data_IF_452787056834
#
_entry.id   IF_452787056834
#
_cell.length_a   1.000
_cell.length_b   1.000
_cell.length_c   1.000
_cell.angle_alpha   90.00
_cell.angle_beta   90.00
_cell.angle_gamma   90.00
#
_symmetry.space_group_name_H-M   'P 1'
#
loop_
_entity.id
_entity.type
_entity.pdbx_description
1 polymer ?
#
# COMPACT_ATOMS: atom_id res chain seq x y z
N UNK A 1 9.31 -25.60 -1.29
CA UNK A 1 10.19 -25.80 -2.37
C UNK A 1 10.30 -27.46 -2.21
N UNK A 2 9.96 -28.04 -1.24
CA UNK A 2 10.51 -29.21 -0.59
C UNK A 2 8.90 -30.39 -0.95
N UNK A 3 7.81 -29.73 -0.90
CA UNK A 3 6.58 -29.78 -0.93
C UNK A 3 5.49 -28.94 -1.72
N UNK A 4 5.66 -28.76 -2.90
CA UNK A 4 4.69 -27.84 -3.78
C UNK A 4 3.32 -28.21 -3.78
N UNK A 5 3.08 -29.72 -3.76
CA UNK A 5 1.61 -30.13 -3.91
C UNK A 5 0.71 -29.87 -2.68
N UNK A 6 1.63 -29.83 -1.61
CA UNK A 6 0.50 -29.37 -0.42
C UNK A 6 0.24 -28.02 0.03
N UNK A 7 1.42 -27.37 -0.65
CA UNK A 7 1.28 -25.87 -0.78
C UNK A 7 0.09 -25.40 -1.26
N UNK A 8 0.28 -25.94 -2.77
CA UNK A 8 -1.14 -25.54 -3.74
C UNK A 8 -1.84 -26.31 -3.11
N UNK A 9 -2.58 -26.89 -2.41
CA UNK A 9 -3.36 -27.36 -1.47
C UNK A 9 -4.21 -26.65 -0.83
N UNK A 10 -2.49 -26.02 0.07
CA UNK A 10 -3.19 -25.07 1.20
C UNK A 10 -3.71 -24.01 0.73
N UNK A 11 -3.03 -23.27 -0.49
CA UNK A 11 -3.37 -22.12 -1.72
C UNK A 11 -4.81 -22.31 -1.78
N UNK A 12 -5.18 -23.69 -2.03
CA UNK A 12 -6.53 -23.48 -3.21
C UNK A 12 -7.64 -23.39 -1.62
N UNK A 13 -7.06 -23.91 -0.46
CA UNK A 13 -7.88 -23.66 0.54
C UNK A 13 -8.49 -22.74 0.49
N UNK A 14 -7.74 -21.79 1.11
CA UNK A 14 -7.41 -20.29 1.58
C UNK A 14 -7.99 -19.19 0.62
N UNK A 15 -7.57 -19.71 -0.86
CA UNK A 15 -8.32 -18.98 -2.01
C UNK A 15 -9.97 -19.21 -1.38
N UNK A 16 -10.33 -20.49 -1.66
CA UNK A 16 -11.59 -20.49 -1.34
C UNK A 16 -12.65 -19.77 -0.30
N UNK A 17 -11.72 -19.81 0.79
CA UNK A 17 -12.19 -18.98 2.01
C UNK A 17 -12.39 -17.24 1.92
N UNK A 18 -11.22 -17.07 0.90
CA UNK A 18 -11.17 -15.78 1.05
C UNK A 18 -12.01 -14.94 0.16
N UNK A 19 -12.15 -15.98 -1.03
CA UNK A 19 -13.22 -15.62 -1.78
C UNK A 19 -14.18 -15.30 -0.99
N UNK A 20 -14.92 -16.31 -1.03
CA UNK A 20 -16.17 -16.11 0.30
C UNK A 20 -16.68 -15.15 1.14
N UNK A 21 -14.97 -14.85 2.05
CA UNK A 21 -14.79 -13.59 2.68
C UNK A 21 -15.15 -12.08 1.95
N UNK A 22 -14.77 -11.87 0.92
CA UNK A 22 -14.58 -10.81 0.21
C UNK A 22 -16.10 -10.46 -0.66
N UNK A 23 -16.50 -11.84 -1.26
CA UNK A 23 -18.49 -11.76 -1.22
C UNK A 23 -18.74 -11.19 0.09
N UNK A 24 -18.71 -11.43 0.76
CA UNK A 24 -19.39 -10.94 2.24
C UNK A 24 -18.97 -9.61 2.33
N UNK A 25 -17.44 -8.95 2.31
CA UNK A 25 -17.26 -8.00 2.89
C UNK A 25 -17.80 -6.51 1.43
N UNK A 26 -17.77 -6.86 0.24
CA UNK A 26 -18.25 -6.39 -0.42
C UNK A 26 -19.80 -5.65 -0.36
N UNK A 27 -20.51 -7.02 0.21
CA UNK A 27 -22.04 -6.77 0.24
C UNK A 27 -22.72 -5.91 1.85
N UNK A 28 -22.07 -5.80 2.87
CA UNK A 28 -22.50 -5.55 4.16
C UNK A 28 -22.09 -3.73 3.94
N UNK A 29 -21.73 -2.77 2.78
CA UNK A 29 -21.80 -1.82 2.64
C UNK A 29 -20.49 -1.19 2.69
N UNK A 30 -18.97 -1.51 3.15
CA UNK A 30 -17.72 -0.60 3.05
C UNK A 30 -17.72 0.08 2.09
N UNK A 31 -16.98 0.91 1.62
CA UNK A 31 -16.79 2.32 0.66
C UNK A 31 -15.67 1.87 -0.01
N UNK A 32 -14.73 0.63 0.84
CA UNK A 32 -13.31 0.50 0.53
C UNK A 32 -12.75 -0.86 1.30
N UNK A 33 -11.72 -1.98 0.59
CA UNK A 33 -11.09 -2.77 1.35
C UNK A 33 -9.68 -2.85 1.04
N UNK A 34 -9.03 -3.05 2.41
CA UNK A 34 -7.52 -3.54 1.70
C UNK A 34 -7.31 -4.70 1.89
N UNK A 35 -6.72 -5.32 1.46
CA UNK A 35 -6.11 -6.72 0.88
C UNK A 35 -5.15 -6.77 1.58
N UNK A 36 -4.08 -7.43 2.45
CA UNK A 36 -2.62 -7.10 2.72
C UNK A 36 -1.82 -8.89 3.12
N UNK A 37 -1.07 -8.74 2.55
CA UNK A 37 0.07 -9.75 2.62
C UNK A 37 1.75 -9.28 2.10
N UNK A 38 2.31 -9.81 3.37
CA UNK A 38 4.00 -9.28 2.75
C UNK A 38 4.24 -9.67 1.75
N UNK A 39 4.60 -9.72 0.77
CA UNK A 39 5.35 -10.72 -0.02
C UNK A 39 7.10 -10.15 -0.20
N UNK A 40 7.08 -8.94 0.07
CA UNK A 40 8.91 -8.64 -0.28
C UNK A 40 9.43 -7.94 1.81
N UNK A 41 10.89 -7.96 1.46
CA UNK A 41 11.69 -7.68 2.65
C UNK A 41 12.16 -6.30 2.12
N UNK A 42 12.91 -5.39 2.72
CA UNK A 42 13.57 -4.29 2.02
C UNK A 42 14.46 -4.45 1.46
N UNK A 43 15.36 -5.58 1.27
CA UNK A 43 16.22 -5.96 0.33
C UNK A 43 15.32 -6.48 -1.16
N UNK A 44 14.16 -7.02 -1.12
CA UNK A 44 13.54 -7.49 -1.94
C UNK A 44 13.19 -9.04 -1.93
N UNK A 45 11.83 -9.22 -2.75
CA UNK A 45 11.14 -10.45 -2.84
C UNK A 45 11.35 -11.45 -2.15
N UNK A 46 10.55 -11.94 -1.03
CA UNK A 46 10.47 -12.95 -0.18
C UNK A 46 10.81 -14.33 -1.49
N UNK A 47 10.24 -14.64 -2.37
CA UNK A 47 10.10 -15.94 -3.50
C UNK A 47 10.26 -15.10 -4.02
N UNK A 48 10.94 -16.14 -5.62
CA UNK A 48 11.28 -15.21 -6.97
C UNK A 48 9.71 -14.63 -7.40
N UNK A 49 10.22 -13.77 -8.15
CA UNK A 49 8.79 -13.18 -9.02
C UNK A 49 8.46 -14.50 -10.12
N UNK A 50 9.29 -15.68 -10.57
CA UNK A 50 8.50 -16.46 -11.32
C UNK A 50 7.23 -17.47 -10.79
N UNK A 51 7.73 -17.37 -9.51
CA UNK A 51 7.04 -18.28 -8.54
C UNK A 51 5.89 -17.63 -8.02
N UNK A 52 5.74 -15.86 -7.83
CA UNK A 52 4.88 -15.55 -7.35
C UNK A 52 3.99 -15.61 -8.56
N UNK A 53 4.10 -15.27 -10.01
CA UNK A 53 3.72 -15.07 -11.26
C UNK A 53 2.83 -16.31 -11.49
N UNK A 54 3.67 -17.72 -11.12
CA UNK A 54 3.30 -18.63 -11.29
C UNK A 54 1.79 -19.55 -10.43
N UNK A 55 2.14 -19.24 -9.22
CA UNK A 55 1.54 -19.95 -8.02
C UNK A 55 0.33 -18.79 -7.00
N UNK A 56 0.90 -18.05 -7.36
CA UNK A 56 0.14 -16.63 -6.36
C UNK A 56 -0.97 -16.02 -7.25
N UNK A 57 -0.22 -15.48 -7.76
CA UNK A 57 -1.27 -14.18 -8.77
C UNK A 57 -2.68 -15.29 -9.03
N UNK A 58 -2.51 -17.01 -10.17
CA UNK A 58 -3.66 -17.15 -10.60
C UNK A 58 -4.75 -17.44 -9.26
N UNK A 59 -4.30 -17.99 -7.98
CA UNK A 59 -5.03 -18.00 -7.02
C UNK A 59 -5.90 -16.42 -6.35
N UNK A 60 -5.01 -15.74 -6.51
CA UNK A 60 -5.74 -14.02 -5.89
C UNK A 60 -6.51 -13.31 -7.16
N UNK A 61 -6.01 -13.72 -8.58
CA UNK A 61 -6.81 -13.19 -9.38
C UNK A 61 -8.27 -13.46 -8.88
N UNK A 62 -8.97 -15.05 -8.67
CA UNK A 62 -10.11 -15.69 -8.57
C UNK A 62 -10.29 -14.97 -6.69
N UNK A 63 -9.58 -14.87 -6.06
CA UNK A 63 -10.25 -13.73 -4.78
C UNK A 63 -10.78 -12.70 -5.16
N UNK A 64 -9.59 -11.86 -5.84
CA UNK A 64 -10.35 -10.36 -6.20
C UNK A 64 -11.49 -9.72 -7.37
N UNK A 65 -11.79 -11.13 -8.09
CA UNK A 65 -13.00 -11.18 -8.88
C UNK A 65 -13.88 -10.72 -8.50
N UNK A 66 -14.28 -11.16 -6.43
CA UNK A 66 -15.27 -11.21 -6.05
C UNK A 66 -14.94 -10.14 -5.04
N UNK A 67 -14.68 -8.97 -5.48
CA UNK A 67 -14.21 -7.64 -4.89
C UNK A 67 -15.07 -6.91 -5.43
N UNK A 68 -16.74 -6.26 -5.64
CA UNK A 68 -16.72 -5.65 -6.06
C UNK A 68 -17.11 -4.07 -5.87
N UNK A 69 -16.11 -3.57 -4.54
CA UNK A 69 -15.93 -2.03 -4.18
C UNK A 69 -14.17 -2.00 -4.44
N UNK A 70 -14.49 -0.79 -4.54
CA UNK A 70 -12.81 -0.49 -4.52
C UNK A 70 -11.76 -1.01 -3.42
N UNK A 71 -10.62 -1.42 -3.60
CA UNK A 71 -10.12 -2.22 -2.98
C UNK A 71 -8.15 -1.37 -3.15
N UNK A 72 -6.88 -1.44 -2.14
CA UNK A 72 -6.21 -1.56 -2.31
C UNK A 72 -5.03 -2.86 -1.90
N UNK A 73 -4.38 -2.84 -2.40
CA UNK A 73 -3.26 -3.93 -2.28
C UNK A 73 -2.01 -3.58 -0.69
N UNK A 74 -1.76 -3.98 0.58
CA UNK A 74 -0.98 -3.84 1.24
C UNK A 74 0.66 -4.97 1.06
N UNK A 75 1.66 -4.26 1.22
CA UNK A 75 2.77 -5.01 0.92
C UNK A 75 3.60 -4.11 1.73
N UNK A 76 4.63 -4.46 2.78
CA UNK A 76 5.50 -3.81 2.95
C UNK A 76 6.87 -4.46 2.29
N UNK A 77 8.28 -3.88 2.45
CA UNK A 77 9.86 -4.18 1.83
C UNK A 77 9.43 -3.43 0.39
N UNK A 78 10.48 -3.93 -0.72
CA UNK A 78 10.83 -3.63 -1.56
C UNK A 78 10.00 -4.55 -2.82
N UNK A 79 8.52 -3.64 -3.17
CA UNK A 79 7.95 -4.26 -4.23
C UNK A 79 8.60 -4.14 -6.09
N UNK A 80 9.21 -3.11 -5.92
CA UNK A 80 9.60 -2.76 -7.37
C UNK A 80 10.03 -3.84 -7.89
N UNK A 81 10.60 -5.06 -7.84
CA UNK A 81 10.91 -6.20 -8.70
C UNK A 81 9.64 -7.19 -8.79
N UNK A 82 8.41 -6.66 -8.22
CA UNK A 82 6.79 -7.69 -8.31
C UNK A 82 6.06 -6.90 -8.75
N UNK A 83 6.12 -5.21 -8.67
CA UNK A 83 5.06 -4.42 -9.02
C UNK A 83 4.59 -4.85 -10.20
N UNK A 84 5.00 -5.23 -11.75
CA UNK A 84 4.61 -5.00 -12.73
C UNK A 84 3.31 -6.43 -12.80
N UNK A 85 4.19 -7.53 -11.85
CA UNK A 85 3.10 -8.80 -11.62
C UNK A 85 2.34 -8.38 -10.76
N UNK A 86 2.29 -7.51 -9.38
CA UNK A 86 1.59 -7.56 -8.83
C UNK A 86 0.08 -6.26 -9.24
N UNK A 87 0.27 -5.28 -10.43
CA UNK A 87 -0.58 -4.76 -10.86
C UNK A 87 -1.57 -5.24 -11.55
N UNK A 88 -1.23 -6.96 -11.62
CA UNK A 88 -2.67 -7.73 -12.74
C UNK A 88 -3.48 -7.98 -11.86
N UNK A 89 -3.79 -7.76 -10.42
CA UNK A 89 -4.58 -8.26 -9.79
C UNK A 89 -5.35 -7.22 -9.82
N UNK A 90 -5.39 -5.91 -10.10
CA UNK A 90 -6.11 -4.88 -11.05
C UNK A 90 -6.71 -4.08 -9.65
N UNK A 91 -6.01 -3.74 -8.18
CA UNK A 91 -5.89 -3.07 -7.58
C UNK A 91 -6.17 -1.59 -7.88
N UNK A 92 -7.19 -0.86 -7.09
CA UNK A 92 -7.30 0.87 -7.30
C UNK A 92 -6.31 1.41 -6.67
N UNK A 93 -5.35 1.07 -5.59
CA UNK A 93 -4.26 1.33 -4.70
C UNK A 93 -3.08 0.66 -4.29
N UNK A 94 -1.84 0.64 -3.73
CA UNK A 94 -1.07 0.15 -3.53
C UNK A 94 -0.65 1.26 -1.82
N UNK A 95 -0.39 0.43 -1.20
CA UNK A 95 0.39 0.61 0.36
C UNK A 95 1.22 0.00 0.76
N UNK A 96 2.08 0.22 1.56
CA UNK A 96 2.46 1.83 1.53
C UNK A 96 3.44 2.28 1.33
N UNK A 97 4.45 1.89 -0.07
CA UNK A 97 5.45 2.28 -0.46
C UNK A 97 6.66 2.65 0.38
N UNK A 98 7.02 1.15 1.30
CA UNK A 98 7.63 1.55 2.21
C UNK A 98 9.13 2.28 2.27
N UNK A 99 8.93 3.70 2.99
CA UNK A 99 10.20 4.80 2.96
C UNK A 99 11.44 4.45 3.06
N UNK A 100 11.69 2.90 3.55
CA UNK A 100 12.96 2.85 3.70
C UNK A 100 13.37 1.56 2.73
N UNK A 101 12.75 1.45 1.71
CA UNK A 101 12.90 0.49 0.76
C UNK A 101 12.85 1.03 -0.55
N UNK A 102 11.79 2.01 -0.83
CA UNK A 102 11.51 2.60 -2.24
C UNK A 102 11.15 3.73 -2.03
N UNK A 103 11.56 4.84 -2.87
CA UNK A 103 11.28 6.01 -2.90
C UNK A 103 9.96 5.97 -4.30
N UNK A 104 9.01 6.85 -3.43
CA UNK A 104 7.88 7.62 -3.62
C UNK A 104 7.62 7.62 -4.63
N UNK A 105 8.73 9.22 -4.73
CA UNK A 105 8.46 9.59 -6.05
C UNK A 105 8.93 9.28 -7.42
N UNK A 106 9.85 7.93 -7.42
CA UNK A 106 10.20 7.06 -8.80
C UNK A 106 8.65 6.21 -8.75
N UNK A 107 8.14 5.76 -8.15
CA UNK A 107 7.20 4.62 -7.87
C UNK A 107 5.92 5.71 -8.13
N UNK A 108 5.15 6.91 -8.17
CA UNK A 108 4.60 7.74 -8.33
C UNK A 108 4.59 7.91 -9.75
N UNK A 109 5.96 8.73 -10.43
CA UNK A 109 6.24 8.89 -11.88
C UNK A 109 5.97 7.75 -12.70
N UNK A 110 5.63 6.22 -12.63
CA UNK A 110 6.09 5.40 -13.31
C UNK A 110 4.81 4.73 -12.98
N UNK A 111 3.87 4.42 -11.71
CA UNK A 111 2.19 3.50 -11.60
C UNK A 111 1.41 4.79 -11.16
N UNK A 112 1.94 6.06 -10.86
CA UNK A 112 0.67 6.69 -10.56
C UNK A 112 -0.39 7.09 -11.78
N UNK A 113 -0.21 6.64 -12.71
CA UNK A 113 -1.22 6.92 -13.65
C UNK A 113 -2.30 5.67 -13.74
N UNK A 114 -1.51 4.69 -13.38
CA UNK A 114 -2.06 3.03 -13.00
C UNK A 114 -3.15 2.83 -11.99
N UNK A 115 -2.32 3.33 -10.49
CA UNK A 115 -3.01 2.99 -9.29
C UNK A 115 -2.49 4.06 -8.48
N UNK A 116 -3.23 4.30 -7.30
CA UNK A 116 -3.02 5.21 -6.33
C UNK A 116 -2.22 5.11 -5.37
N UNK A 117 -1.18 5.67 -5.34
CA UNK A 117 -0.27 5.73 -4.36
C UNK A 117 -0.95 6.07 -2.91
N UNK A 118 -0.75 4.94 -1.83
CA UNK A 118 -1.22 5.62 -0.63
C UNK A 118 0.13 5.27 0.26
N UNK A 119 0.55 6.65 1.01
CA UNK A 119 1.99 6.60 1.99
C UNK A 119 2.68 7.71 1.97
N UNK A 120 3.69 7.72 2.61
CA UNK A 120 4.30 6.92 3.37
C UNK A 120 5.20 7.45 4.30
N UNK A 121 4.33 8.74 5.53
CA UNK A 121 5.63 8.93 6.29
C UNK A 121 5.77 8.51 7.36
N UNK A 122 6.90 7.72 7.32
CA UNK A 122 8.12 7.29 8.41
C UNK A 122 7.78 7.21 9.65
N UNK A 123 7.48 5.89 9.93
CA UNK A 123 6.91 5.32 11.37
C UNK A 123 7.88 5.90 12.60
N UNK A 124 9.36 5.94 11.94
CA UNK A 124 10.37 6.14 12.55
C UNK A 124 10.76 7.41 12.67
N UNK A 125 10.27 8.73 11.89
CA UNK A 125 9.95 9.89 12.12
C UNK A 125 8.67 10.34 12.96
N UNK A 126 7.25 9.75 12.88
CA UNK A 126 6.74 9.79 13.43
C UNK A 126 6.74 9.20 15.16
N UNK A 127 7.74 8.53 15.52
CA UNK A 127 8.00 8.07 16.99
C UNK A 127 8.86 8.83 17.50
N UNK A 128 10.27 9.60 16.60
CA UNK A 128 11.28 9.93 17.26
C UNK A 128 11.21 12.13 16.94
N UNK A 129 10.49 12.01 15.67
CA UNK A 129 10.55 13.64 14.96
C UNK A 129 10.03 14.58 15.99
N UNK A 130 9.65 15.72 15.13
CA UNK A 130 8.97 16.80 16.36
C UNK A 130 7.78 16.88 15.45
N UNK A 131 7.14 17.56 15.77
CA UNK A 131 5.51 17.94 15.00
C UNK A 131 6.19 18.75 13.78
N UNK A 132 7.07 20.09 13.87
CA UNK A 132 7.31 20.82 12.70
C UNK A 132 8.37 20.14 11.92
N UNK A 133 8.99 18.68 11.37
CA UNK A 133 9.34 17.64 10.92
C UNK A 133 8.16 17.19 10.53
N UNK A 134 7.54 16.69 11.10
CA UNK A 134 6.24 16.09 10.21
C UNK A 134 5.45 16.66 9.51
N UNK A 135 5.34 18.06 9.92
CA UNK A 135 4.24 19.25 8.78
C UNK A 135 5.30 19.55 7.84
N UNK A 136 6.88 19.58 7.98
CA UNK A 136 7.20 19.35 6.87
C UNK A 136 7.75 18.54 5.52
N UNK A 137 7.57 17.04 5.98
CA UNK A 137 7.17 15.64 5.65
C UNK A 137 6.28 15.62 4.64
N UNK A 138 5.28 16.41 5.34
CA UNK A 138 3.84 15.73 4.91
C UNK A 138 3.58 17.03 3.88
N UNK A 139 3.96 18.38 3.87
CA UNK A 139 4.30 19.37 2.82
C UNK A 139 5.36 19.05 1.51
N UNK A 140 6.55 18.26 1.88
CA UNK A 140 6.79 17.26 0.84
C UNK A 140 6.04 16.65 0.00
N UNK A 141 5.86 15.46 0.59
CA UNK A 141 5.29 14.35 0.06
C UNK A 141 3.87 15.03 -0.83
N UNK A 142 3.19 15.88 -0.03
CA UNK A 142 1.67 16.70 -0.94
C UNK A 142 2.16 17.54 -1.89
N UNK A 143 3.35 18.13 -1.73
CA UNK A 143 3.52 18.77 -3.46
C UNK A 143 4.13 17.77 -4.29
N UNK A 144 5.25 17.08 -3.94
CA UNK A 144 5.86 16.09 -5.15
C UNK A 144 4.77 15.09 -5.11
N UNK A 145 3.56 14.36 -4.74
CA UNK A 145 3.08 13.39 -5.02
C UNK A 145 1.36 13.44 -5.61
N UNK A 146 1.16 14.24 -4.75
CA UNK A 146 -0.36 14.82 -4.98
C UNK A 146 -0.79 15.23 -6.30
N UNK A 147 0.03 16.26 -7.01
CA UNK A 147 -0.04 17.09 -8.27
C UNK A 147 -0.75 15.71 -9.47
N UNK A 148 -1.98 15.97 -9.73
CA UNK A 148 -2.60 15.17 -10.71
C UNK A 148 -3.56 13.92 -10.10
N UNK A 149 -3.75 14.02 -8.75
CA UNK A 149 -4.04 13.09 -8.06
C UNK A 149 -3.93 12.00 -7.98
N UNK A 150 -4.59 10.74 -7.82
CA UNK A 150 -4.34 9.45 -7.38
C UNK A 150 -3.19 9.00 -6.45
N UNK A 151 -3.17 10.29 -4.98
CA UNK A 151 -2.66 10.20 -4.13
C UNK A 151 -3.52 10.03 -2.62
N UNK A 152 -2.79 9.12 -1.56
CA UNK A 152 -3.58 9.40 -0.31
C UNK A 152 -2.55 9.21 0.87
N UNK A 153 -2.47 10.64 1.47
CA UNK A 153 -1.03 10.21 2.64
C UNK A 153 -1.88 9.39 3.84
N UNK A 154 -0.56 8.93 4.09
CA UNK A 154 -1.01 8.15 5.20
C UNK A 154 0.72 7.58 5.99
N UNK A 155 0.68 7.34 7.10
CA UNK A 155 1.62 6.61 7.63
C UNK A 155 2.28 5.49 6.93
N UNK A 156 3.89 4.64 6.60
CA UNK A 156 4.69 4.21 5.92
C UNK A 156 3.99 2.65 6.41
N UNK A 157 3.62 2.40 7.57
CA UNK A 157 2.99 1.54 8.45
C UNK A 157 2.36 0.86 9.52
N UNK A 158 1.63 0.09 9.70
CA UNK A 158 1.12 0.74 10.93
C UNK A 158 1.23 1.81 12.19
N UNK A 159 0.67 2.06 12.94
CA UNK A 159 0.81 3.05 14.22
C UNK A 159 1.40 2.20 15.46
N UNK A 160 2.36 2.08 15.70
CA UNK A 160 3.31 1.36 16.89
C UNK A 160 2.76 2.17 18.12
N UNK A 161 3.15 1.43 19.26
CA UNK A 161 2.73 2.04 19.85
C UNK A 161 3.94 3.58 20.96
N UNK A 162 5.02 3.15 20.07
CA UNK A 162 6.40 3.87 20.11
C UNK A 162 5.84 5.44 19.15
N UNK A 163 5.01 5.41 18.51
CA UNK A 163 4.36 6.58 17.50
C UNK A 163 3.98 7.95 18.42
N UNK A 164 4.19 9.01 18.58
CA UNK A 164 3.85 10.20 19.68
C UNK A 164 2.60 10.42 18.74
N UNK A 165 1.66 10.86 19.90
CA UNK A 165 0.92 11.49 19.50
C UNK A 165 0.24 12.39 18.84
N UNK A 166 0.73 13.92 19.42
CA UNK A 166 1.22 14.71 18.41
C UNK A 166 2.00 14.77 17.27
N UNK A 167 2.75 14.06 16.75
CA UNK A 167 3.04 13.58 15.37
C UNK A 167 1.96 13.40 14.55
N UNK A 168 1.32 12.31 15.07
CA UNK A 168 0.28 11.74 14.47
C UNK A 168 -1.03 12.83 13.99
N UNK A 169 -1.31 13.54 15.54
CA UNK A 169 -1.96 15.15 15.23
C UNK A 169 -1.40 15.98 14.37
N UNK A 170 -0.13 16.04 14.27
CA UNK A 170 1.10 17.13 13.26
C UNK A 170 0.37 16.89 11.87
N UNK A 171 0.75 15.29 11.31
CA UNK A 171 0.49 14.64 10.36
C UNK A 171 -0.88 15.17 9.53
N UNK A 172 -2.09 15.28 10.34
CA UNK A 172 -3.57 15.41 10.19
C UNK A 172 -3.81 17.08 9.54
N UNK A 173 -3.18 17.50 10.72
CA UNK A 173 -3.23 19.36 10.25
C UNK A 173 -2.60 19.29 9.33
N UNK A 174 -1.18 19.22 9.05
CA UNK A 174 -0.91 19.53 7.82
C UNK A 174 -1.45 18.51 6.87
N UNK A 175 -1.98 18.02 6.71
CA UNK A 175 -2.72 17.23 5.38
C UNK A 175 -3.97 18.31 5.27
N UNK A 176 -4.78 18.52 6.30
CA UNK A 176 -5.40 19.70 6.15
C UNK A 176 -5.16 21.08 5.51
N UNK A 177 -4.06 21.50 5.98
CA UNK A 177 -3.76 22.88 5.33
C UNK A 177 -3.00 22.99 4.26
N UNK A 178 -2.40 21.51 3.25
CA UNK A 178 -1.84 21.60 2.61
C UNK A 178 -2.22 20.65 1.12
N UNK A 179 -3.39 20.02 1.34
CA UNK A 179 -3.97 18.82 0.79
C UNK A 179 -5.12 19.24 -0.04
N UNK A 180 -5.38 20.34 -0.27
CA UNK A 180 -6.83 21.43 -0.77
C UNK A 180 -6.59 21.44 -1.90
N UNK A 181 -7.17 20.46 -3.04
CA UNK A 181 -7.08 20.93 -4.29
C UNK A 181 -7.81 22.76 -4.64
N UNK A 182 -7.18 23.39 -5.47
CA UNK A 182 -5.76 23.37 -6.21
C UNK A 182 -4.70 23.50 -5.42
N UNK A 183 -3.93 22.45 -5.70
CA UNK A 183 -2.66 23.02 -4.52
C UNK A 183 -2.11 23.88 -4.96
N UNK A 184 -1.78 24.86 -3.39
CA UNK A 184 -1.03 26.10 -3.20
C UNK A 184 -0.32 25.92 -2.27
N UNK A 185 1.07 24.60 -3.15
CA UNK A 185 2.45 24.90 -2.35
C UNK A 185 3.49 25.72 -3.06
N UNK A 186 3.87 26.92 -2.77
CA UNK A 186 4.98 27.66 -2.95
C UNK A 186 6.12 26.74 -2.33
N UNK A 187 7.50 26.73 -3.58
CA UNK A 187 8.80 26.46 -2.78
C UNK A 187 9.33 27.18 -1.22
#
# INVERSE_FOLDING_TARGET
>A
YEDMDFILEVMDHYTKWLTRAMEIVSNIGFDLVSASDDMAMKTGPMISPQMINDHFIPPMQKVVRSIDIPWFAHSDGNMLPLMDIWLKLGQNGIHPIDPLAMDIRNVKRKYGLQVCIIGNVDVDLLSKGTPEEIETEVRNLIRDIAPGGGYILSSGNSLASSVRIENVMAMGDALKKYGHYPLDIKE
#
